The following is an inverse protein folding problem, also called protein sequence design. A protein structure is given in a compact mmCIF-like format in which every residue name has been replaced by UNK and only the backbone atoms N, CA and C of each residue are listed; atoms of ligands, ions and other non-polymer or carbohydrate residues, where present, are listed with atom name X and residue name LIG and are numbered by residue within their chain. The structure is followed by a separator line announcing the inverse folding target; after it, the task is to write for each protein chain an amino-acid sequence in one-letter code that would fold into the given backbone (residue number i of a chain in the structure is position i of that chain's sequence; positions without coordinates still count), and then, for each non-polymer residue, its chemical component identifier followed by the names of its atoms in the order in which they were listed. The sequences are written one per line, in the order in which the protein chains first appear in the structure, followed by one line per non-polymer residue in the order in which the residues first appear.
data_IF_831733415834
#
_entry.id   IF_831733415834
#
_cell.length_a   1.000
_cell.length_b   1.000
_cell.length_c   1.000
_cell.angle_alpha   90.00
_cell.angle_beta   90.00
_cell.angle_gamma   90.00
#
_symmetry.space_group_name_H-M   'P 1'
#
loop_
_entity.id
_entity.type
_entity.pdbx_description
1 polymer ?
#
# COMPACT_ATOMS: atom_id res chain seq x y z
N UNK A 1 -12.48 30.37 25.87
CA UNK A 1 -13.52 30.75 25.63
C UNK A 1 -14.09 31.20 24.95
N UNK A 2 -13.78 32.33 23.62
CA UNK A 2 -14.23 32.67 22.28
C UNK A 2 -14.74 31.74 21.10
N UNK A 3 -13.65 30.71 21.19
CA UNK A 3 -13.87 29.62 20.53
C UNK A 3 -14.92 28.34 20.63
N UNK A 4 -14.77 27.86 22.04
CA UNK A 4 -15.74 27.32 22.40
C UNK A 4 -17.13 27.88 22.12
N UNK A 5 -17.40 29.32 22.65
CA UNK A 5 -18.52 30.06 22.38
C UNK A 5 -19.38 29.59 20.50
N UNK A 6 -18.04 30.15 19.96
CA UNK A 6 -18.38 30.26 18.09
C UNK A 6 -18.95 28.59 17.87
N UNK A 7 -18.17 27.84 18.53
CA UNK A 7 -18.42 26.15 18.00
C UNK A 7 -20.01 25.78 18.53
N UNK A 8 -20.52 26.37 19.82
CA UNK A 8 -21.90 26.45 20.38
C UNK A 8 -22.83 26.58 19.60
N UNK A 9 -22.26 27.85 18.98
CA UNK A 9 -23.09 28.62 18.63
C UNK A 9 -23.87 27.65 16.79
N UNK A 10 -22.70 27.70 16.16
CA UNK A 10 -22.44 27.28 15.04
C UNK A 10 -21.90 26.54 14.12
N UNK A 11 -20.99 25.64 15.09
CA UNK A 11 -19.68 24.05 14.66
C UNK A 11 -20.78 23.27 14.82
N UNK A 12 -20.05 22.67 13.46
CA UNK A 12 -20.57 21.09 14.00
C UNK A 12 -19.04 20.31 13.39
N UNK A 13 -19.14 18.84 14.14
CA UNK A 13 -18.40 18.15 14.20
C UNK A 13 -18.89 16.90 13.19
N UNK A 14 -17.91 15.91 12.35
CA UNK A 14 -18.71 14.98 11.87
C UNK A 14 -18.36 13.50 12.66
N UNK A 15 -18.90 12.47 12.61
CA UNK A 15 -18.70 11.21 13.18
C UNK A 15 -17.44 10.78 12.38
N UNK A 16 -16.30 10.54 13.45
CA UNK A 16 -14.78 10.62 13.54
C UNK A 16 -15.20 8.70 12.99
N UNK A 17 -15.74 7.59 12.95
CA UNK A 17 -15.78 6.43 12.42
C UNK A 17 -15.72 6.86 10.84
N UNK A 18 -16.38 7.73 10.26
CA UNK A 18 -16.81 7.86 9.03
C UNK A 18 -15.30 8.97 8.30
N UNK A 19 -15.00 10.37 8.77
CA UNK A 19 -14.18 11.04 8.39
C UNK A 19 -14.14 12.46 9.18
N UNK A 20 -12.86 12.54 9.17
CA UNK A 20 -12.62 14.16 9.91
C UNK A 20 -12.77 15.08 9.44
N UNK A 21 -14.06 16.08 10.46
CA UNK A 21 -14.22 17.44 9.83
C UNK A 21 -15.27 17.93 11.07
N UNK A 22 -14.17 19.14 10.79
CA UNK A 22 -14.75 20.30 12.26
C UNK A 22 -15.29 21.87 11.62
N UNK A 23 -16.21 22.16 11.24
CA UNK A 23 -16.43 23.47 10.79
C UNK A 23 -17.06 24.15 11.70
N UNK A 24 -16.71 25.73 11.69
CA UNK A 24 -18.23 27.15 12.25
C UNK A 24 -18.27 27.76 10.92
N UNK A 25 -19.47 27.87 11.11
CA UNK A 25 -20.22 28.77 10.16
C UNK A 25 -20.12 29.95 10.27
N UNK A 26 -19.87 31.17 9.94
CA UNK A 26 -19.54 32.83 10.55
C UNK A 26 -20.68 33.59 9.14
N UNK A 27 -20.80 34.52 9.67
CA UNK A 27 -22.09 35.31 9.18
C UNK A 27 -21.31 36.59 8.13
N UNK A 28 -20.24 36.70 8.46
CA UNK A 28 -19.16 37.47 7.28
C UNK A 28 -17.84 37.02 7.24
N UNK A 29 -17.06 37.38 6.08
CA UNK A 29 -15.70 37.46 6.12
C UNK A 29 -14.98 37.81 7.40
N UNK A 30 -14.81 39.01 7.93
CA UNK A 30 -13.97 39.65 9.02
C UNK A 30 -14.15 38.60 9.92
N UNK A 31 -15.52 37.67 10.08
CA UNK A 31 -15.54 37.02 11.89
C UNK A 31 -15.04 35.58 11.90
N UNK A 32 -14.30 35.59 10.20
CA UNK A 32 -13.98 33.74 9.66
C UNK A 32 -12.98 33.96 10.04
N UNK A 33 -12.11 35.18 9.29
CA UNK A 33 -10.61 35.52 9.44
C UNK A 33 -10.13 35.75 10.86
N UNK A 34 -10.76 35.89 12.00
CA UNK A 34 -11.03 36.30 12.97
C UNK A 34 -10.64 35.18 14.21
N UNK A 35 -11.60 34.12 13.48
CA UNK A 35 -11.49 32.75 13.97
C UNK A 35 -10.43 32.00 13.34
N UNK A 36 -9.69 32.25 12.33
CA UNK A 36 -8.84 31.49 11.87
C UNK A 36 -7.45 31.89 12.37
N UNK A 37 -7.07 33.20 12.48
CA UNK A 37 -6.33 33.84 13.11
C UNK A 37 -5.79 33.17 14.52
N UNK A 38 -7.31 33.19 15.48
CA UNK A 38 -6.97 32.69 16.44
C UNK A 38 -6.48 31.12 16.48
N UNK A 39 -7.49 30.08 15.57
CA UNK A 39 -6.75 28.95 15.62
C UNK A 39 -5.11 28.92 14.96
N UNK A 40 -4.85 29.95 14.33
CA UNK A 40 -3.65 29.89 14.00
C UNK A 40 -2.60 30.43 15.05
N UNK A 41 -3.37 31.04 16.13
CA UNK A 41 -2.23 31.08 17.29
C UNK A 41 -1.98 29.82 18.17
N UNK A 42 -3.11 28.93 17.88
CA UNK A 42 -2.70 27.76 18.79
C UNK A 42 -1.58 26.91 17.86
N UNK A 43 -1.35 26.95 16.09
CA UNK A 43 -0.87 26.14 16.10
C UNK A 43 -1.96 24.86 14.78
N UNK A 44 -3.20 25.22 14.68
CA UNK A 44 -3.90 24.95 14.13
C UNK A 44 -4.18 25.75 12.58
N UNK A 45 -4.28 24.99 11.51
CA UNK A 45 -4.34 25.18 10.37
C UNK A 45 -5.56 24.85 9.95
N UNK A 46 -6.45 26.03 10.04
CA UNK A 46 -7.71 25.90 9.11
C UNK A 46 -8.36 26.78 8.18
N UNK A 47 -9.04 26.22 7.55
CA UNK A 47 -9.55 26.80 5.99
C UNK A 47 -10.64 27.22 5.74
N UNK A 48 -10.77 28.80 5.11
CA UNK A 48 -12.36 29.06 4.87
C UNK A 48 -12.66 29.14 3.51
N UNK A 49 -13.90 28.72 3.49
CA UNK A 49 -14.12 28.47 2.36
C UNK A 49 -16.17 29.41 2.21
N UNK A 50 -16.37 29.92 1.10
CA UNK A 50 -17.96 30.54 1.22
C UNK A 50 -18.84 29.55 0.53
N UNK A 51 -19.74 29.42 0.94
CA UNK A 51 -20.55 28.29 0.86
C UNK A 51 -22.40 29.12 1.33
N UNK A 52 -22.82 28.83 0.39
CA UNK A 52 -24.45 29.55 0.13
C UNK A 52 -24.53 30.75 1.45
N UNK A 53 -23.01 31.89 0.32
CA UNK A 53 -23.69 32.99 1.44
C UNK A 53 -23.14 33.26 2.96
N UNK A 54 -22.44 31.96 3.43
CA UNK A 54 -22.16 31.93 5.03
C UNK A 54 -20.36 31.36 4.40
N UNK A 55 -19.22 32.74 5.52
CA UNK A 55 -17.97 32.42 5.80
C UNK A 55 -17.72 30.74 6.80
N UNK A 56 -17.51 29.82 5.90
CA UNK A 56 -17.25 28.94 6.96
C UNK A 56 -15.69 28.48 7.09
N UNK A 57 -15.11 28.09 8.42
CA UNK A 57 -13.97 27.68 8.81
C UNK A 57 -14.15 26.57 9.50
N UNK A 58 -12.84 25.78 8.60
CA UNK A 58 -13.13 23.93 8.70
C UNK A 58 -11.80 23.60 8.57
N UNK A 59 -11.82 22.28 9.16
CA UNK A 59 -10.50 21.24 9.23
C UNK A 59 -10.86 20.27 9.13
N UNK A 60 -9.76 19.57 8.43
CA UNK A 60 -10.10 17.75 8.25
C UNK A 60 -9.01 16.96 8.25
N UNK A 61 -7.85 17.35 9.32
CA UNK A 61 -7.02 16.50 9.92
C UNK A 61 -7.68 16.29 11.51
N UNK A 62 -7.45 14.88 11.50
CA UNK A 62 -7.88 14.31 12.91
C UNK A 62 -6.90 14.58 14.30
N UNK A 63 -5.62 15.47 13.73
CA UNK A 63 -4.87 15.85 15.08
C UNK A 63 -5.14 17.24 15.20
N UNK A 64 -5.51 17.78 14.29
CA UNK A 64 -5.83 19.25 14.66
C UNK A 64 -6.72 19.67 15.57
N UNK A 65 -8.35 18.98 15.10
CA UNK A 65 -9.68 18.32 15.10
C UNK A 65 -9.37 18.11 16.97
N UNK A 66 -8.69 17.44 17.40
CA UNK A 66 -7.97 16.51 18.68
C UNK A 66 -7.61 18.04 19.64
N UNK A 67 -6.67 18.98 19.04
CA UNK A 67 -6.17 20.01 19.73
C UNK A 67 -7.48 21.17 19.45
N UNK A 68 -7.98 21.26 18.56
CA UNK A 68 -9.16 22.16 18.32
C UNK A 68 -10.52 21.87 19.82
N UNK A 69 -10.45 20.10 20.14
CA UNK A 69 -11.14 19.94 21.27
C UNK A 69 -10.87 20.19 22.47
N UNK A 70 -9.31 19.61 22.85
CA UNK A 70 -8.59 20.29 23.64
C UNK A 70 -8.71 21.89 23.92
N UNK A 71 -8.08 23.04 23.29
CA UNK A 71 -8.80 24.41 23.19
C UNK A 71 -10.23 24.69 24.05
N UNK A 72 -10.97 23.83 23.66
CA UNK A 72 -12.75 24.17 23.60
C UNK A 72 -12.69 23.18 25.29
N UNK A 73 -11.96 22.47 26.14
CA UNK A 73 -12.17 22.02 27.38
C UNK A 73 -12.94 20.61 26.82
N UNK A 74 -13.04 20.14 26.20
CA UNK A 74 -13.94 19.02 25.04
C UNK A 74 -13.59 17.79 25.30
N UNK A 75 -13.06 17.49 26.56
CA UNK A 75 -12.13 16.12 27.30
C UNK A 75 -12.96 15.11 26.58
N UNK A 76 -13.96 14.43 26.96
CA UNK A 76 -14.92 13.46 26.35
C UNK A 76 -14.73 13.33 25.26
N UNK A 77 -14.92 14.16 23.94
CA UNK A 77 -15.11 14.54 22.44
C UNK A 77 -13.77 13.83 21.98
N UNK A 78 -12.49 14.64 22.60
CA UNK A 78 -11.58 14.20 22.61
C UNK A 78 -11.14 12.82 22.85
N UNK A 79 -11.56 12.51 23.90
CA UNK A 79 -10.87 11.39 24.46
C UNK A 79 -11.23 10.37 23.11
N UNK A 80 -12.71 10.36 22.84
CA UNK A 80 -13.94 9.69 21.93
C UNK A 80 -13.40 9.50 20.68
N UNK A 81 -12.33 10.59 20.00
CA UNK A 81 -11.98 11.21 18.91
C UNK A 81 -10.88 9.86 19.03
N UNK A 82 -9.83 10.64 19.78
CA UNK A 82 -8.41 10.00 19.81
C UNK A 82 -8.67 8.37 20.24
N UNK A 83 -9.52 7.69 20.38
CA UNK A 83 -9.78 6.27 20.53
C UNK A 83 -10.04 5.77 19.22
N UNK A 84 -10.89 6.45 18.33
CA UNK A 84 -11.47 6.30 16.99
C UNK A 84 -9.74 6.03 16.05
N UNK A 85 -9.06 7.46 16.37
CA UNK A 85 -7.57 7.57 15.75
C UNK A 85 -6.57 6.55 15.58
N UNK A 86 -6.64 5.80 17.04
CA UNK A 86 -5.88 5.01 17.18
C UNK A 86 -6.10 3.62 16.68
N UNK A 87 -7.49 3.18 17.00
CA UNK A 87 -8.22 1.78 16.09
C UNK A 87 -7.99 2.29 14.28
N UNK A 88 -8.47 3.07 13.77
CA UNK A 88 -8.24 3.22 12.19
C UNK A 88 -6.46 3.28 12.15
N UNK A 89 -5.77 4.19 12.89
CA UNK A 89 -4.24 3.45 12.60
C UNK A 89 -4.11 2.16 12.59
N UNK A 90 -4.45 1.17 13.70
CA UNK A 90 -3.71 0.25 13.84
C UNK A 90 -4.48 -0.82 12.73
N UNK A 91 -5.99 -0.17 12.74
CA UNK A 91 -6.41 -1.30 11.44
C UNK A 91 -5.99 -0.89 9.78
N UNK A 92 -4.92 0.07 9.31
CA UNK A 92 -4.80 0.25 8.46
C UNK A 92 -3.29 0.30 7.95
N UNK A 93 -2.27 0.22 9.59
CA UNK A 93 -1.07 -0.31 9.91
C UNK A 93 -1.30 -2.19 9.23
N UNK A 94 -2.11 -2.85 9.93
CA UNK A 94 -2.22 -4.21 9.46
C UNK A 94 -2.80 -4.25 8.34
N UNK A 95 -3.85 -3.90 7.64
CA UNK A 95 -4.48 -4.19 6.42
C UNK A 95 -3.21 -3.70 5.52
N UNK A 96 -1.97 -2.26 5.55
CA UNK A 96 -1.17 -2.65 4.46
C UNK A 96 -0.22 -3.77 4.79
N UNK A 97 0.15 -4.37 5.86
CA UNK A 97 1.18 -5.16 6.00
C UNK A 97 0.55 -6.65 5.34
N UNK A 98 -0.55 -7.18 5.52
CA UNK A 98 -1.04 -8.02 4.63
C UNK A 98 -1.44 -7.80 3.48
N UNK A 99 -1.94 -6.44 2.89
CA UNK A 99 -2.05 -6.28 1.30
C UNK A 99 -0.41 -6.39 0.74
N UNK A 100 0.74 -6.50 1.58
CA UNK A 100 1.92 -6.03 0.73
C UNK A 100 2.66 -7.20 0.84
N UNK A 101 1.98 -8.35 2.09
CA UNK A 101 2.65 -10.17 2.20
C UNK A 101 1.83 -10.62 1.22
N UNK A 102 0.71 -10.14 0.72
CA UNK A 102 -0.07 -10.82 0.06
C UNK A 102 0.16 -10.79 -1.62
N UNK A 103 0.83 -9.35 -1.75
CA UNK A 103 1.29 -9.38 -2.90
C UNK A 103 2.60 -9.64 -3.18
N UNK A 104 3.13 -9.83 -2.01
CA UNK A 104 4.42 -10.38 -2.86
C UNK A 104 4.28 -12.15 -2.83
N UNK A 105 3.14 -12.70 -2.40
CA UNK A 105 2.83 -14.00 -2.34
C UNK A 105 2.29 -14.20 -3.69
N UNK A 106 1.89 -13.69 -4.21
CA UNK A 106 1.39 -13.34 -5.60
C UNK A 106 2.38 -13.80 -6.94
N UNK A 107 3.07 -12.79 -6.25
CA UNK A 107 4.62 -11.94 -7.35
C UNK A 107 5.31 -13.26 -7.01
N UNK A 108 5.16 -13.99 -6.31
CA UNK A 108 6.50 -15.15 -5.93
C UNK A 108 5.59 -16.54 -6.84
N UNK A 109 4.34 -16.52 -6.44
CA UNK A 109 3.75 -17.70 -7.16
C UNK A 109 3.85 -17.66 -8.68
N UNK A 110 3.01 -16.66 -8.92
CA UNK A 110 2.78 -15.97 -10.49
C UNK A 110 4.49 -16.27 -11.64
N UNK A 111 4.98 -15.91 -10.53
CA UNK A 111 6.86 -16.01 -11.05
C UNK A 111 6.81 -17.56 -11.21
N UNK A 112 6.95 -18.84 -9.98
CA UNK A 112 7.09 -19.78 -10.24
C UNK A 112 6.43 -20.61 -11.25
N UNK A 113 5.07 -20.17 -11.27
CA UNK A 113 4.00 -20.75 -12.60
C UNK A 113 5.04 -20.53 -14.06
N UNK A 114 5.39 -19.24 -13.85
CA UNK A 114 6.22 -18.91 -15.57
C UNK A 114 7.35 -19.86 -16.03
N UNK A 115 7.66 -19.99 -15.22
CA UNK A 115 8.84 -20.70 -14.91
C UNK A 115 8.83 -22.23 -14.97
N UNK A 116 8.00 -22.85 -14.55
CA UNK A 116 7.87 -23.94 -14.28
C UNK A 116 7.30 -24.19 -16.20
N UNK A 117 6.07 -23.39 -16.71
CA UNK A 117 5.66 -23.13 -18.05
C UNK A 117 6.97 -23.24 -18.73
N UNK A 118 7.80 -22.38 -18.71
CA UNK A 118 8.73 -22.16 -19.80
C UNK A 118 10.10 -23.27 -19.62
N UNK A 119 9.95 -24.15 -18.07
CA UNK A 119 10.81 -25.02 -18.43
C UNK A 119 9.93 -26.62 -19.50
N UNK A 120 8.68 -26.80 -19.05
CA UNK A 120 8.10 -27.75 -19.32
C UNK A 120 8.06 -27.48 -21.04
N UNK A 121 7.67 -26.21 -21.96
CA UNK A 121 8.05 -25.61 -23.26
C UNK A 121 9.58 -26.46 -23.82
N UNK A 122 10.26 -26.27 -22.43
CA UNK A 122 11.68 -26.44 -23.40
C UNK A 122 12.09 -28.19 -23.40
N UNK A 123 11.25 -28.97 -21.97
CA UNK A 123 11.68 -29.91 -22.20
C UNK A 123 11.00 -31.06 -23.12
N UNK A 124 9.52 -29.93 -23.26
CA UNK A 124 8.69 -31.05 -24.89
C UNK A 124 9.26 -30.44 -26.44
N UNK A 125 9.80 -29.78 -26.71
CA UNK A 125 10.42 -29.10 -27.90
C UNK A 125 11.96 -29.53 -28.39
N UNK A 126 12.99 -29.21 -27.31
CA UNK A 126 13.98 -30.33 -27.55
C UNK A 126 14.78 -31.05 -26.15
N UNK A 127 13.94 -31.47 -25.33
CA UNK A 127 14.30 -31.78 -24.04
C UNK A 127 15.43 -31.31 -23.47
N UNK A 128 15.70 -31.61 -22.07
CA UNK A 128 16.64 -30.98 -21.27
C UNK A 128 17.98 -31.44 -21.52
N UNK A 129 18.51 -32.76 -22.36
CA UNK A 129 19.83 -33.00 -22.79
C UNK A 129 20.41 -31.79 -23.56
N UNK A 130 19.78 -30.89 -24.25
CA UNK A 130 20.29 -29.72 -25.01
C UNK A 130 20.61 -28.82 -24.31
N UNK A 131 20.48 -28.63 -22.89
CA UNK A 131 20.91 -27.51 -21.92
C UNK A 131 22.01 -28.05 -21.40
N UNK A 132 23.06 -27.02 -20.60
CA UNK A 132 24.11 -26.80 -19.91
C UNK A 132 23.79 -27.79 -18.51
N UNK A 133 24.58 -28.69 -18.18
CA UNK A 133 24.27 -29.43 -16.79
C UNK A 133 23.47 -28.43 -15.73
N UNK A 134 24.25 -27.02 -15.37
CA UNK A 134 23.95 -26.29 -14.27
C UNK A 134 22.15 -25.74 -14.62
N UNK A 135 21.46 -25.70 -16.23
CA UNK A 135 20.33 -25.21 -16.28
C UNK A 135 19.53 -26.64 -16.18
N UNK A 136 20.30 -27.48 -17.08
CA UNK A 136 19.32 -28.93 -16.90
C UNK A 136 18.88 -29.58 -14.98
N UNK A 137 20.00 -29.08 -14.24
CA UNK A 137 20.20 -29.51 -13.10
C UNK A 137 18.66 -28.27 -12.08
N UNK A 138 18.55 -27.24 -12.79
CA UNK A 138 17.46 -25.89 -12.13
C UNK A 138 16.45 -26.45 -12.45
N UNK A 139 16.27 -26.56 -14.07
CA UNK A 139 14.92 -27.10 -14.49
C UNK A 139 14.24 -28.41 -13.70
N UNK A 140 14.61 -29.43 -13.93
CA UNK A 140 14.67 -30.91 -13.09
C UNK A 140 14.41 -30.61 -11.42
N UNK A 141 15.14 -29.91 -11.13
CA UNK A 141 14.88 -29.21 -9.54
C UNK A 141 13.40 -28.34 -9.38
N UNK A 142 13.35 -27.25 -10.26
CA UNK A 142 12.15 -26.32 -10.48
C UNK A 142 11.03 -27.35 -10.75
N UNK A 143 10.78 -28.03 -11.53
CA UNK A 143 9.61 -28.98 -11.56
C UNK A 143 9.38 -29.82 -10.37
N UNK A 144 10.26 -30.69 -10.31
CA UNK A 144 9.82 -31.49 -8.83
C UNK A 144 9.60 -30.82 -7.48
N UNK A 145 9.93 -29.54 -7.51
CA UNK A 145 9.48 -28.54 -6.03
C UNK A 145 9.09 -26.96 -7.09
N UNK A 146 7.89 -27.16 -7.36
CA UNK A 146 7.27 -26.12 -8.07
C UNK A 146 7.00 -24.97 -6.81
N UNK A 147 6.69 -25.07 -5.73
CA UNK A 147 6.68 -24.22 -4.56
C UNK A 147 7.39 -23.96 -3.79
N UNK A 148 9.16 -24.68 -4.05
CA UNK A 148 9.53 -23.67 -3.18
C UNK A 148 10.48 -22.45 -3.61
N UNK A 149 10.99 -22.00 -2.81
CA UNK A 149 11.43 -20.52 -2.52
C UNK A 149 13.11 -20.73 -3.39
N UNK A 150 13.33 -19.84 -3.91
CA UNK A 150 14.61 -19.48 -4.42
C UNK A 150 16.04 -19.71 -3.85
N UNK A 151 15.62 -19.86 -2.44
CA UNK A 151 16.44 -19.82 -1.44
C UNK A 151 16.56 -21.28 -1.22
N UNK A 152 15.73 -22.09 -1.26
CA UNK A 152 15.62 -23.69 -0.68
C UNK A 152 16.10 -24.32 -2.07
N UNK A 153 15.40 -23.80 -3.14
CA UNK A 153 16.16 -24.83 -4.45
C UNK A 153 17.68 -24.55 -4.67
N UNK A 154 18.47 -23.34 -4.26
CA UNK A 154 20.01 -22.78 -4.04
C UNK A 154 20.29 -23.80 -3.02
N UNK A 155 19.78 -24.27 -2.01
CA UNK A 155 20.44 -24.98 -1.06
C UNK A 155 20.55 -26.53 -1.47
N UNK A 156 19.28 -27.39 -2.47
CA UNK A 156 19.33 -28.30 -2.95
C UNK A 156 20.30 -28.62 -4.30
N UNK A 157 20.91 -27.53 -4.87
CA UNK A 157 21.65 -27.09 -6.02
C UNK A 157 23.22 -27.98 -5.02
N UNK A 158 24.00 -28.96 -5.97
CA UNK A 158 25.48 -29.39 -5.77
C UNK A 158 26.18 -29.14 -7.14
N UNK A 159 27.42 -27.75 -6.46
CA UNK A 159 27.26 -26.95 -5.41
C UNK A 159 26.51 -26.23 -4.79
N UNK A 160 26.25 -25.31 -3.62
CA UNK A 160 24.85 -24.61 -3.16
C UNK A 160 25.26 -23.39 -3.65
N UNK A 161 23.93 -22.93 -4.72
CA UNK A 161 23.94 -21.45 -4.84
C UNK A 161 23.40 -20.65 -4.45
N UNK A 162 23.34 -19.71 -4.08
CA UNK A 162 22.56 -18.20 -3.61
C UNK A 162 21.57 -18.08 -4.41
N UNK A 163 20.15 -17.06 -3.82
CA UNK A 163 19.21 -16.96 -4.53
C UNK A 163 19.70 -15.75 -5.49
N UNK A 164 20.82 -15.36 -5.73
CA UNK A 164 20.95 -14.32 -6.82
C UNK A 164 21.78 -15.50 -8.45
N UNK A 165 22.25 -16.77 -8.09
CA UNK A 165 22.35 -17.58 -8.97
C UNK A 165 21.58 -18.91 -9.87
N UNK A 166 20.79 -18.26 -7.85
CA UNK A 166 19.37 -19.83 -9.00
C UNK A 166 18.05 -18.88 -9.57
N UNK A 167 18.30 -17.14 -9.34
CA UNK A 167 17.60 -16.56 -10.16
C UNK A 167 17.97 -16.43 -11.95
N UNK A 168 19.33 -15.77 -11.80
CA UNK A 168 20.28 -16.22 -12.67
C UNK A 168 20.18 -17.24 -13.96
N UNK A 169 19.98 -18.36 -13.31
CA UNK A 169 19.81 -19.55 -13.61
C UNK A 169 18.22 -19.77 -14.54
N UNK A 170 17.24 -19.36 -13.44
CA UNK A 170 15.99 -19.39 -14.08
C UNK A 170 15.92 -18.35 -15.31
N UNK A 171 16.43 -17.39 -14.74
CA UNK A 171 16.38 -16.13 -16.05
C UNK A 171 16.92 -16.65 -17.59
N UNK A 172 17.75 -17.63 -17.38
CA UNK A 172 18.38 -18.15 -18.75
C UNK A 172 17.52 -18.87 -19.27
N UNK A 173 16.76 -19.70 -18.87
CA UNK A 173 15.65 -21.35 -18.88
C UNK A 173 14.81 -20.24 -19.44
N UNK A 174 14.54 -19.00 -19.08
CA UNK A 174 13.17 -18.09 -19.46
C UNK A 174 14.29 -17.50 -21.20
N UNK A 175 15.02 -16.97 -21.34
CA UNK A 175 15.64 -16.92 -22.23
C UNK A 175 15.45 -17.60 -23.47
N UNK A 176 16.03 -18.69 -22.96
CA UNK A 176 15.88 -20.25 -24.15
C UNK A 176 14.29 -20.66 -24.72
N UNK A 177 13.55 -20.55 -23.52
CA UNK A 177 11.87 -20.53 -23.81
C UNK A 177 11.73 -19.63 -24.96
N UNK A 178 11.57 -18.15 -24.64
CA UNK A 178 11.36 -16.93 -25.49
C UNK A 178 12.26 -17.43 -26.91
N UNK A 179 13.38 -17.90 -26.78
CA UNK A 179 14.16 -18.04 -28.12
C UNK A 179 13.22 -19.30 -28.93
N UNK A 180 13.26 -20.52 -28.64
CA UNK A 180 12.44 -21.41 -29.23
C UNK A 180 10.77 -20.83 -29.31
N UNK A 181 10.10 -20.61 -28.81
CA UNK A 181 8.85 -19.62 -28.97
C UNK A 181 8.89 -18.97 -30.14
N UNK A 182 9.88 -18.15 -30.11
CA UNK A 182 10.36 -17.34 -31.90
C UNK A 182 10.80 -18.28 -33.49
N UNK A 183 11.28 -18.96 -32.60
CA UNK A 183 11.73 -19.88 -33.87
C UNK A 183 10.80 -20.70 -34.45
N UNK A 184 9.68 -21.33 -33.74
CA UNK A 184 8.56 -21.83 -34.09
C UNK A 184 7.88 -21.40 -34.64
N UNK A 185 7.33 -19.68 -34.30
CA UNK A 185 6.45 -18.67 -34.79
C UNK A 185 7.15 -17.70 -35.96
N UNK A 186 8.47 -18.27 -36.64
CA UNK A 186 8.50 -18.05 -37.57
C UNK A 186 8.78 -18.64 -38.95
N UNK A 187 8.14 -19.65 -38.59
CA UNK A 187 7.99 -21.04 -39.51
C UNK A 187 6.54 -21.46 -40.30
N UNK A 188 5.67 -20.29 -39.96
CA UNK A 188 4.87 -19.84 -40.58
C UNK A 188 4.15 -19.11 -41.22
N UNK A 189 4.96 -18.74 -42.05
CA UNK A 189 4.55 -17.60 -43.58
C UNK A 189 5.39 -18.33 -44.63
#
# INVERSE_FOLDING_TARGET
AFLRGAFLASGSISDPNRFYHLEIVCPDAPRAEQVQELLKSFGIDARIVLRKNHHVVYMKEGAQIVEMLGIMEANIALMNLENVRILKEMRGSVNRKVNCETANINKTVSAAIRQIEDIRYIEETTGFSSLPEPLEQMARLRLQYPEASLLELGKMLTPVVGKSGVNHRLRKLKEIAEDLRRKQGGEVL
#
